data_IF_780337885693
#
_entry.id   IF_780337885693
#
_cell.length_a   1.000
_cell.length_b   1.000
_cell.length_c   1.000
_cell.angle_alpha   90.00
_cell.angle_beta   90.00
_cell.angle_gamma   90.00
#
_symmetry.space_group_name_H-M   'P 1'
#
loop_
_entity.id
_entity.type
_entity.pdbx_description
1 polymer ?
#
# COMPACT_ATOMS: atom_id res chain seq x y z
N UNK A 1 -22.19 -15.85 2.10
CA UNK A 1 -22.18 -14.36 1.53
C UNK A 1 -21.26 -13.68 2.67
N UNK A 2 -20.19 -12.83 1.96
CA UNK A 2 -19.22 -11.89 3.11
C UNK A 2 -20.16 -11.35 4.35
N UNK A 3 -21.22 -10.52 3.41
CA UNK A 3 -21.89 -9.67 5.00
C UNK A 3 -22.52 -10.67 5.92
N UNK A 4 -22.65 -11.94 5.89
CA UNK A 4 -23.37 -12.89 6.94
C UNK A 4 -21.46 -13.40 7.71
N UNK A 5 -20.82 -13.44 7.42
CA UNK A 5 -19.18 -13.46 7.86
C UNK A 5 -19.14 -12.98 8.80
N UNK A 6 -19.15 -11.57 7.87
CA UNK A 6 -18.67 -10.26 9.12
C UNK A 6 -19.60 -10.28 9.99
N UNK A 7 -20.83 -10.57 9.50
CA UNK A 7 -21.71 -10.09 11.07
C UNK A 7 -21.61 -11.57 11.95
N UNK A 8 -21.33 -12.39 11.41
CA UNK A 8 -21.14 -13.52 12.92
C UNK A 8 -19.93 -13.37 13.20
N UNK A 9 -18.91 -13.22 12.81
CA UNK A 9 -17.88 -12.89 13.20
C UNK A 9 -17.87 -11.13 14.48
N UNK A 10 -18.59 -10.12 14.10
CA UNK A 10 -18.47 -9.33 14.83
C UNK A 10 -19.40 -9.42 16.11
N UNK A 11 -20.26 -10.20 16.15
CA UNK A 11 -21.40 -10.51 16.93
C UNK A 11 -20.41 -11.50 17.99
N UNK A 12 -20.07 -12.74 17.84
CA UNK A 12 -19.60 -12.89 18.04
C UNK A 12 -18.20 -12.57 19.25
N UNK A 13 -17.36 -11.99 18.31
CA UNK A 13 -16.20 -10.89 19.02
C UNK A 13 -17.06 -10.03 20.57
N UNK A 14 -18.66 -9.36 20.25
CA UNK A 14 -18.95 -8.31 21.36
C UNK A 14 -19.57 -9.64 22.34
N UNK A 15 -20.02 -10.65 22.01
CA UNK A 15 -20.74 -12.06 23.13
C UNK A 15 -19.12 -12.50 24.02
N UNK A 16 -18.09 -12.19 23.31
CA UNK A 16 -17.08 -12.98 24.44
C UNK A 16 -15.48 -11.27 24.78
N UNK A 17 -16.43 -10.03 24.59
CA UNK A 17 -15.74 -8.96 24.98
C UNK A 17 -14.70 -9.23 26.26
N UNK A 18 -15.39 -9.38 27.17
CA UNK A 18 -15.20 -9.72 28.84
C UNK A 18 -14.14 -10.96 29.07
N UNK A 19 -14.01 -11.54 27.74
CA UNK A 19 -12.62 -13.00 27.45
C UNK A 19 -11.16 -11.87 27.72
N UNK A 20 -11.36 -11.01 26.89
CA UNK A 20 -10.29 -10.33 25.87
C UNK A 20 -9.49 -9.04 27.13
N UNK A 21 -8.68 -9.42 27.37
CA UNK A 21 -7.65 -8.51 28.12
C UNK A 21 -7.70 -7.02 27.68
N UNK A 22 -7.49 -6.71 26.28
CA UNK A 22 -7.56 -5.77 25.48
C UNK A 22 -8.82 -5.89 24.34
N UNK A 23 -9.26 -4.92 24.45
CA UNK A 23 -10.63 -5.45 23.80
C UNK A 23 -9.87 -5.35 22.34
N UNK A 24 -10.51 -6.04 21.15
CA UNK A 24 -9.79 -6.53 19.70
C UNK A 24 -10.84 -5.50 18.78
N UNK A 25 -9.99 -4.95 17.81
CA UNK A 25 -10.95 -3.98 16.84
C UNK A 25 -11.03 -4.65 15.85
N UNK A 26 -12.30 -4.66 15.08
CA UNK A 26 -12.70 -5.44 14.30
C UNK A 26 -12.66 -4.61 12.50
N UNK A 27 -11.84 -4.97 11.90
CA UNK A 27 -11.87 -4.27 10.64
C UNK A 27 -12.64 -5.18 9.44
N UNK A 28 -13.56 -4.64 8.88
CA UNK A 28 -13.60 -5.02 7.70
C UNK A 28 -13.46 -4.19 6.02
N UNK A 29 -12.55 -5.31 5.32
CA UNK A 29 -12.90 -4.77 4.18
C UNK A 29 -13.33 -5.48 2.81
N UNK A 30 -14.28 -4.59 2.36
CA UNK A 30 -14.94 -5.08 1.49
C UNK A 30 -15.17 -4.31 0.29
N UNK A 31 -14.40 -4.97 -0.95
CA UNK A 31 -14.40 -4.70 -2.45
C UNK A 31 -15.72 -4.31 -2.91
N UNK A 32 -16.99 -4.97 -2.53
CA UNK A 32 -18.59 -5.19 -3.18
C UNK A 32 -19.30 -4.29 -2.61
N UNK A 33 -18.81 -3.56 -1.81
CA UNK A 33 -19.78 -2.27 -1.23
C UNK A 33 -18.74 -1.41 0.06
N UNK A 34 -17.85 -0.68 -1.14
CA UNK A 34 -16.86 0.56 -0.16
C UNK A 34 -17.27 1.46 0.65
N UNK A 35 -18.82 1.44 0.70
CA UNK A 35 -19.52 2.31 1.83
C UNK A 35 -19.45 1.43 2.83
N UNK A 36 -19.17 0.53 2.78
CA UNK A 36 -19.39 -0.42 4.26
C UNK A 36 -18.12 -1.30 4.52
N UNK A 37 -16.97 -0.60 4.10
CA UNK A 37 -15.82 -0.86 4.00
C UNK A 37 -14.93 0.12 4.91
N UNK A 38 -14.17 -0.27 5.88
CA UNK A 38 -12.98 0.11 6.40
C UNK A 38 -12.20 0.47 5.28
N UNK A 39 -11.35 1.46 5.56
CA UNK A 39 -9.95 2.77 4.35
C UNK A 39 -8.92 1.73 4.88
N UNK A 40 -8.29 1.69 4.68
CA UNK A 40 -6.81 1.33 4.51
C UNK A 40 -5.97 1.70 3.27
N UNK A 41 -4.81 2.45 3.70
CA UNK A 41 -3.61 2.88 2.79
C UNK A 41 -2.28 1.66 3.26
N UNK A 42 -2.71 1.18 2.23
CA UNK A 42 -1.10 0.15 2.28
C UNK A 42 0.04 0.91 2.43
N UNK A 43 -0.05 2.14 1.51
CA UNK A 43 1.18 2.83 1.39
C UNK A 43 1.21 3.68 2.63
N UNK A 44 1.15 3.46 3.81
CA UNK A 44 0.95 4.21 4.76
C UNK A 44 2.43 4.53 5.16
N UNK A 45 3.18 6.26 5.65
CA UNK A 45 4.09 6.49 5.32
C UNK A 45 4.67 6.55 6.77
N UNK A 46 3.60 5.96 7.58
CA UNK A 46 3.82 5.60 9.21
C UNK A 46 5.10 4.48 9.29
N UNK A 47 5.16 3.40 8.73
CA UNK A 47 4.94 1.83 8.50
C UNK A 47 6.42 2.17 7.59
N UNK A 48 7.41 3.46 6.93
CA UNK A 48 8.30 3.59 6.45
C UNK A 48 9.27 4.16 7.38
N UNK A 49 11.10 3.24 7.48
CA UNK A 49 11.83 3.74 7.98
C UNK A 49 12.34 4.29 7.36
N UNK A 50 12.90 3.46 6.34
CA UNK A 50 13.60 3.91 5.25
C UNK A 50 13.31 3.12 3.83
N UNK A 51 14.54 3.55 2.83
CA UNK A 51 13.80 3.08 1.70
C UNK A 51 13.56 1.66 0.72
N UNK A 52 14.69 0.73 2.02
CA UNK A 52 13.88 -0.74 1.77
C UNK A 52 12.56 -0.79 2.19
N UNK A 53 12.31 0.00 2.83
CA UNK A 53 10.28 -0.48 2.96
C UNK A 53 9.56 -0.16 2.14
N UNK A 54 10.25 1.25 0.74
CA UNK A 54 9.23 1.40 -0.15
C UNK A 54 9.60 0.27 -1.11
N UNK A 55 10.91 -0.31 -1.29
CA UNK A 55 11.24 -1.16 -2.03
C UNK A 55 10.50 -2.45 -1.66
N UNK A 56 10.41 -3.18 -0.82
CA UNK A 56 9.49 -4.03 -0.05
C UNK A 56 7.81 -3.93 -0.51
N UNK A 57 7.54 -2.81 -0.32
CA UNK A 57 6.09 -2.32 -0.35
C UNK A 57 5.76 -2.40 -2.10
N UNK A 58 6.94 -2.16 -2.68
CA UNK A 58 6.81 -1.81 -4.23
C UNK A 58 6.75 -3.56 -4.78
N UNK A 59 8.01 -4.11 -4.23
CA UNK A 59 8.13 -5.34 -4.84
C UNK A 59 7.02 -6.32 -4.80
N UNK A 60 6.26 -6.32 -3.34
CA UNK A 60 5.07 -6.97 -2.92
C UNK A 60 4.00 -6.67 -3.94
N UNK A 61 3.92 -5.08 -3.79
CA UNK A 61 2.57 -4.99 -4.79
C UNK A 61 2.97 -5.39 -6.47
N UNK A 62 3.89 -5.10 -7.40
CA UNK A 62 4.57 -5.41 -8.09
C UNK A 62 4.27 -7.09 -8.44
N UNK A 63 4.84 -8.02 -7.61
CA UNK A 63 4.99 -9.60 -8.08
C UNK A 63 3.36 -10.12 -7.83
N UNK A 64 2.48 -9.42 -7.13
CA UNK A 64 1.00 -9.84 -6.91
C UNK A 64 0.38 -8.75 -8.07
N UNK A 65 0.30 -8.10 -8.54
CA UNK A 65 -0.10 -7.61 -10.07
C UNK A 65 0.16 -9.06 -11.29
N UNK A 66 1.44 -9.23 -11.44
CA UNK A 66 1.87 -9.72 -12.04
C UNK A 66 2.76 -11.49 -11.61
N UNK A 67 1.79 -12.45 -11.16
CA UNK A 67 2.83 -13.34 -10.78
C UNK A 67 3.84 -14.16 -11.16
N UNK A 68 3.65 -14.11 -12.73
CA UNK A 68 5.29 -14.37 -13.57
C UNK A 68 6.51 -14.34 -13.22
N UNK A 69 5.96 -12.95 -12.98
CA UNK A 69 7.35 -12.17 -12.00
C UNK A 69 8.39 -13.04 -11.44
N UNK A 70 7.58 -14.02 -10.38
CA UNK A 70 8.32 -14.46 -9.39
C UNK A 70 9.43 -15.29 -9.69
N UNK A 71 8.99 -16.39 -10.85
CA UNK A 71 10.08 -16.83 -11.78
C UNK A 71 10.97 -15.69 -12.62
N UNK A 72 10.85 -14.94 -12.62
CA UNK A 72 11.84 -13.79 -13.18
C UNK A 72 12.80 -12.70 -12.55
N UNK A 73 12.99 -13.46 -10.88
CA UNK A 73 13.73 -12.36 -9.77
C UNK A 73 14.90 -12.37 -10.71
N UNK A 74 15.40 -10.75 -10.82
CA UNK A 74 16.86 -10.49 -11.39
C UNK A 74 17.24 -10.25 -12.77
N UNK A 75 15.90 -10.43 -13.39
CA UNK A 75 15.50 -9.98 -14.56
C UNK A 75 15.63 -8.26 -14.54
N UNK A 76 16.30 -7.99 -15.71
CA UNK A 76 16.03 -6.35 -15.63
C UNK A 76 14.63 -5.80 -15.78
N UNK A 77 13.61 -6.66 -16.73
CA UNK A 77 12.42 -5.64 -16.96
C UNK A 77 11.48 -6.24 -15.76
N UNK A 78 12.02 -7.04 -14.98
CA UNK A 78 11.31 -6.84 -13.46
C UNK A 78 11.77 -6.02 -12.79
N UNK A 79 12.88 -6.08 -12.55
CA UNK A 79 13.25 -5.64 -11.43
C UNK A 79 13.44 -3.84 -11.47
N UNK A 80 13.44 -3.24 -12.79
CA UNK A 80 13.73 -2.17 -13.32
C UNK A 80 12.17 -1.27 -12.68
N UNK A 81 10.94 -1.83 -13.02
CA UNK A 81 9.72 -1.19 -12.81
C UNK A 81 9.18 -1.36 -11.01
N UNK A 82 9.89 -2.59 -10.26
CA UNK A 82 9.76 -2.37 -8.85
C UNK A 82 10.82 -1.44 -8.10
N UNK A 83 12.14 -1.13 -9.20
CA UNK A 83 13.15 0.42 -8.55
C UNK A 83 12.29 1.54 -8.80
N UNK A 84 11.62 1.65 -9.46
CA UNK A 84 11.30 2.65 -10.25
C UNK A 84 9.47 2.97 -9.21
N UNK A 85 8.90 1.96 -9.10
CA UNK A 85 7.69 2.72 -8.45
C UNK A 85 8.03 2.72 -7.07
N UNK A 86 9.36 2.12 -6.12
CA UNK A 86 9.74 1.68 -4.95
C UNK A 86 10.32 3.75 -4.82
N UNK A 87 10.76 3.75 -5.71
CA UNK A 87 11.05 5.44 -5.58
C UNK A 87 10.94 6.35 -5.55
N UNK A 88 9.06 6.14 -6.43
CA UNK A 88 7.85 6.68 -6.26
C UNK A 88 7.03 7.27 -4.99
N UNK A 89 7.69 5.84 -4.04
CA UNK A 89 6.57 5.71 -2.92
C UNK A 89 7.36 6.46 -2.24
N UNK A 90 9.14 6.29 -2.09
CA UNK A 90 10.04 6.92 -0.99
C UNK A 90 9.42 8.46 -1.73
N UNK A 91 9.86 9.09 -2.65
CA UNK A 91 9.69 10.43 -2.87
C UNK A 91 8.09 10.82 -2.06
N UNK A 92 7.02 9.88 -2.35
CA UNK A 92 5.80 10.82 -2.10
C UNK A 92 5.81 10.37 -0.34
N UNK A 93 6.36 9.39 0.32
CA UNK A 93 6.71 9.62 1.93
C UNK A 93 7.87 10.81 2.15
N UNK A 94 8.28 11.51 1.91
CA UNK A 94 9.16 12.75 1.78
C UNK A 94 8.37 13.60 1.74
N UNK A 95 7.82 13.99 0.26
CA UNK A 95 7.31 15.00 0.06
C UNK A 95 5.56 15.20 0.98
N UNK A 96 5.93 16.83 1.25
CA UNK A 96 4.83 17.15 2.13
C UNK A 96 4.17 16.16 3.88
N UNK A 97 5.34 15.82 4.01
CA UNK A 97 5.48 14.73 5.38
C UNK A 97 4.49 13.35 5.23
N UNK A 98 4.66 13.12 4.02
CA UNK A 98 3.45 11.84 3.42
C UNK A 98 2.44 12.14 3.39
N UNK A 99 1.85 13.12 3.24
CA UNK A 99 0.59 13.57 3.21
C UNK A 99 -0.19 13.19 1.95
N UNK A 100 0.49 12.71 0.65
CA UNK A 100 0.18 12.33 -0.78
C UNK A 100 0.49 10.85 -1.01
N UNK A 101 1.58 10.44 0.22
CA UNK A 101 1.96 8.81 0.33
C UNK A 101 0.73 7.80 0.29
N UNK A 102 -0.24 7.74 -0.99
CA UNK A 102 -0.95 6.92 -1.48
C UNK A 102 -1.16 5.92 -2.42
N UNK A 103 -1.76 5.07 -3.29
CA UNK A 103 -1.62 3.82 -4.34
C UNK A 103 -2.00 5.27 -5.07
N UNK A 104 -3.13 5.72 -5.19
CA UNK A 104 -3.68 7.03 -6.52
C UNK A 104 -2.51 7.89 -6.35
N UNK A 105 -1.79 8.58 -5.26
CA UNK A 105 -0.86 9.44 -6.00
C UNK A 105 0.24 9.08 -6.87
N UNK A 106 0.61 7.45 -6.25
CA UNK A 106 1.89 6.82 -6.75
C UNK A 106 1.68 6.53 -8.48
N UNK A 107 0.44 6.29 -9.01
CA UNK A 107 -0.56 6.22 -10.31
C UNK A 107 0.01 7.49 -11.20
N UNK A 108 -0.74 8.33 -10.20
CA UNK A 108 -0.67 10.24 -10.69
C UNK A 108 0.78 10.10 -11.11
N UNK A 109 1.65 9.88 -10.87
CA UNK A 109 2.80 10.44 -10.83
C UNK A 109 3.66 9.53 -11.68
N UNK A 110 3.23 8.59 -11.95
CA UNK A 110 3.74 7.57 -13.32
C UNK A 110 3.44 8.54 -15.04
N UNK A 111 2.30 9.41 -14.50
CA UNK A 111 1.25 10.06 -15.69
C UNK A 111 2.41 10.74 -16.70
N UNK A 112 2.43 11.05 -17.65
CA UNK A 112 3.39 12.00 -18.46
C UNK A 112 3.27 13.43 -18.30
N UNK A 113 2.58 13.86 -17.46
CA UNK A 113 1.86 15.06 -16.78
C UNK A 113 2.64 15.73 -15.74
N UNK A 114 3.04 14.40 -14.92
CA UNK A 114 4.00 15.17 -13.26
C UNK A 114 5.43 14.49 -13.71
N UNK A 115 5.71 13.60 -14.83
CA UNK A 115 7.36 12.76 -14.79
C UNK A 115 8.17 13.78 -14.86
N UNK A 116 8.43 15.09 -15.63
CA UNK A 116 9.13 16.10 -15.62
C UNK A 116 9.64 16.20 -13.94
N UNK A 117 8.50 16.64 -13.35
CA UNK A 117 8.32 17.24 -11.81
C UNK A 117 8.84 16.56 -11.02
N UNK A 118 8.80 15.25 -11.06
CA UNK A 118 9.74 13.61 -10.83
C UNK A 118 10.84 13.71 -10.74
N UNK A 119 10.99 13.30 -11.81
CA UNK A 119 12.63 13.73 -12.76
C UNK A 119 13.24 15.02 -11.75
N UNK A 120 12.94 15.89 -11.37
CA UNK A 120 13.60 16.87 -11.33
C UNK A 120 13.92 17.08 -9.54
N UNK A 121 12.75 16.94 -9.01
CA UNK A 121 12.97 16.62 -7.73
C UNK A 121 13.55 15.97 -7.20
N UNK A 122 13.57 14.19 -7.89
CA UNK A 122 14.29 13.27 -7.10
C UNK A 122 15.82 13.57 -7.21
N UNK A 123 16.32 14.22 -8.09
CA UNK A 123 17.74 14.80 -8.29
C UNK A 123 18.26 15.19 -7.40
N UNK A 124 17.26 16.25 -6.76
CA UNK A 124 17.64 17.08 -5.92
C UNK A 124 17.40 16.76 -4.14
N UNK A 125 17.22 15.25 -4.65
CA UNK A 125 17.41 14.21 -2.99
C UNK A 125 18.33 13.45 -2.83
N UNK A 126 18.89 13.35 -3.65
CA UNK A 126 19.91 12.42 -3.63
C UNK A 126 21.37 13.58 -4.06
#
# INVERSE_FOLDING_TARGET
KFDDLSTIAYNHLLKHSDKYKVKPKFYVINFDDPRRSHRCNPLSPVFMTDISDAYEASYTIMLNLNRSWILKQGDFFVESPIILLASIIWFLKIYENGKYCTFPHAIELLNKKYADVFTTQTFLLY
#
